data_IF_494226239591
#
_entry.id   IF_494226239591
#
_cell.length_a   1.000
_cell.length_b   1.000
_cell.length_c   1.000
_cell.angle_alpha   90.00
_cell.angle_beta   90.00
_cell.angle_gamma   90.00
#
_symmetry.space_group_name_H-M   'P 1'
#
loop_
_entity.id
_entity.type
_entity.pdbx_description
1 polymer ?
#
# COMPACT_ATOMS: atom_id res chain seq x y z
N UNK A 1 -2.05 26.24 10.20
CA UNK A 1 -1.28 25.69 10.01
C UNK A 1 -0.22 25.19 11.28
N UNK A 2 -0.24 26.00 12.45
CA UNK A 2 0.09 25.29 14.04
C UNK A 2 0.16 24.02 14.05
N UNK A 3 -0.90 23.43 13.79
CA UNK A 3 -1.47 21.98 14.02
C UNK A 3 -0.75 21.11 12.81
N UNK A 4 -0.84 21.90 11.72
CA UNK A 4 0.16 20.69 10.31
C UNK A 4 1.45 21.03 10.21
N UNK A 5 1.95 21.84 10.86
CA UNK A 5 2.90 21.82 11.36
C UNK A 5 3.90 20.91 12.16
N UNK A 6 2.90 21.02 13.06
CA UNK A 6 3.41 19.67 14.37
C UNK A 6 3.29 18.48 14.01
N UNK A 7 2.50 18.02 13.37
CA UNK A 7 1.96 16.99 12.62
C UNK A 7 3.10 16.39 11.24
N UNK A 8 3.65 17.48 10.75
CA UNK A 8 4.82 17.81 9.97
C UNK A 8 6.23 17.27 10.57
N UNK A 9 6.56 17.96 11.76
CA UNK A 9 7.90 17.75 12.81
C UNK A 9 7.72 17.00 13.57
N UNK A 10 6.26 16.60 14.11
CA UNK A 10 6.39 15.10 15.09
C UNK A 10 6.57 13.90 14.38
N UNK A 11 6.28 13.78 12.75
CA UNK A 11 6.94 13.16 11.15
C UNK A 11 7.99 13.27 11.38
N UNK A 12 8.91 14.31 10.98
CA UNK A 12 9.90 14.66 11.21
C UNK A 12 11.34 14.07 12.20
N UNK A 13 10.72 14.07 13.62
CA UNK A 13 11.19 13.79 15.10
C UNK A 13 11.40 12.09 15.50
N UNK A 14 10.10 11.48 14.11
CA UNK A 14 9.77 10.25 14.57
C UNK A 14 9.35 9.83 15.95
N UNK A 15 8.37 10.95 16.39
CA UNK A 15 7.22 10.79 17.56
C UNK A 15 6.79 9.75 17.98
N UNK A 16 6.11 9.05 18.92
CA UNK A 16 5.09 7.63 18.60
C UNK A 16 4.06 8.09 18.26
N UNK A 17 3.07 7.13 17.37
CA UNK A 17 1.92 7.08 16.61
C UNK A 17 1.68 8.07 15.59
N UNK A 18 3.06 8.87 14.94
CA UNK A 18 3.27 9.28 13.79
C UNK A 18 3.08 8.25 12.60
N UNK A 19 3.09 9.15 11.33
CA UNK A 19 3.19 7.71 10.13
C UNK A 19 4.74 7.11 9.88
N UNK A 20 5.54 7.91 10.07
CA UNK A 20 6.80 7.46 9.97
C UNK A 20 7.44 6.61 11.49
N UNK A 21 6.50 7.05 12.36
CA UNK A 21 7.30 6.16 13.61
C UNK A 21 6.42 4.65 13.32
N UNK A 22 5.12 4.43 12.84
CA UNK A 22 4.28 3.55 12.49
C UNK A 22 5.32 2.72 11.67
N UNK A 23 5.64 3.22 10.20
CA UNK A 23 6.55 3.26 9.28
C UNK A 23 8.00 2.12 9.19
N UNK A 24 8.78 3.11 10.24
CA UNK A 24 10.06 2.43 10.57
C UNK A 24 10.30 1.17 11.89
N UNK A 25 9.56 2.13 12.59
CA UNK A 25 9.36 1.26 13.61
C UNK A 25 8.62 -0.21 13.99
N UNK A 26 7.51 0.16 13.66
CA UNK A 26 6.28 -0.98 14.23
C UNK A 26 6.50 -1.76 13.10
N UNK A 27 6.93 -1.41 10.97
CA UNK A 27 6.26 -1.85 10.31
C UNK A 27 5.00 -2.34 9.49
N UNK A 28 4.37 -0.71 9.78
CA UNK A 28 3.13 -0.87 9.84
C UNK A 28 2.59 0.36 8.54
N UNK A 29 1.88 0.14 7.73
CA UNK A 29 1.95 0.97 6.69
C UNK A 29 -0.01 1.40 7.31
N UNK A 30 0.14 2.70 8.04
CA UNK A 30 -1.44 3.37 8.58
C UNK A 30 -1.83 4.88 7.63
N UNK A 31 -2.78 3.98 6.50
CA UNK A 31 -3.64 5.19 5.77
C UNK A 31 -3.94 6.31 6.71
N UNK A 32 -4.71 6.06 7.96
CA UNK A 32 -5.46 7.17 8.80
C UNK A 32 -4.10 8.24 8.94
N UNK A 33 -2.78 7.85 9.34
CA UNK A 33 -1.96 8.92 9.60
C UNK A 33 -1.23 8.96 8.01
N UNK A 34 -0.89 8.10 7.17
CA UNK A 34 -0.34 8.67 6.46
C UNK A 34 -1.27 10.04 5.57
N UNK A 35 -2.62 9.79 5.72
CA UNK A 35 -3.04 10.82 4.77
C UNK A 35 -3.62 11.97 5.66
N UNK A 36 -3.48 12.13 7.41
CA UNK A 36 -3.00 13.18 8.33
C UNK A 36 -2.08 13.69 7.86
N UNK A 37 -0.76 13.08 7.31
CA UNK A 37 0.86 14.02 7.24
C UNK A 37 0.71 14.35 5.61
N UNK A 38 -0.32 14.04 4.90
CA UNK A 38 -0.25 14.12 3.77
C UNK A 38 -0.72 15.74 3.79
N UNK A 39 -1.93 15.40 4.48
CA UNK A 39 -3.19 16.85 3.92
C UNK A 39 -2.57 17.54 5.23
N UNK A 40 -1.85 17.49 5.68
CA UNK A 40 -1.39 18.86 6.83
C UNK A 40 -0.12 18.91 5.93
N UNK A 41 0.79 18.53 5.14
CA UNK A 41 1.63 19.27 4.02
C UNK A 41 1.32 19.99 3.43
N UNK A 42 0.06 19.66 2.41
CA UNK A 42 -0.62 20.22 1.58
C UNK A 42 -1.15 21.52 2.07
N UNK A 43 -1.63 21.68 3.25
CA UNK A 43 -2.45 22.86 3.69
C UNK A 43 -0.51 23.64 4.22
N UNK A 44 0.61 23.42 4.71
CA UNK A 44 1.38 24.03 4.90
C UNK A 44 1.96 24.48 3.41
N UNK A 45 1.95 23.87 2.45
CA UNK A 45 2.03 24.08 0.78
C UNK A 45 1.49 25.60 0.49
N UNK A 46 -0.09 24.90 0.54
CA UNK A 46 -1.33 26.46 0.19
C UNK A 46 -0.70 27.25 1.43
N UNK A 47 -0.06 27.46 2.36
CA UNK A 47 -0.28 28.49 3.45
C UNK A 47 1.17 29.69 2.96
N UNK A 48 2.13 28.55 2.43
CA UNK A 48 3.45 29.18 1.91
C UNK A 48 3.63 29.04 0.52
N UNK A 49 3.07 29.16 -0.54
CA UNK A 49 2.93 28.91 -1.73
C UNK A 49 3.89 30.42 -2.36
N UNK A 50 3.38 31.40 -1.89
CA UNK A 50 4.10 33.17 -2.19
C UNK A 50 4.94 33.37 -1.07
N UNK A 51 5.67 32.52 -0.41
CA UNK A 51 6.46 32.96 0.31
C UNK A 51 7.61 32.48 0.19
N UNK A 52 8.89 32.96 0.83
CA UNK A 52 10.26 32.41 0.61
C UNK A 52 10.19 31.35 1.47
N UNK A 53 10.84 29.94 0.79
CA UNK A 53 10.97 28.91 1.30
C UNK A 53 11.92 28.80 2.93
N UNK A 54 10.77 28.41 4.36
CA UNK A 54 11.43 28.52 5.16
C UNK A 54 12.10 26.76 5.32
N UNK A 55 13.75 27.15 5.66
CA UNK A 55 14.39 25.97 5.79
C UNK A 55 14.09 24.89 6.41
N UNK A 56 13.41 25.15 7.35
CA UNK A 56 13.45 24.05 8.53
C UNK A 56 11.75 23.20 8.06
N UNK A 57 10.65 23.82 7.69
CA UNK A 57 10.14 23.39 6.49
C UNK A 57 10.31 22.93 5.40
N UNK A 58 11.42 23.22 4.86
CA UNK A 58 11.41 22.56 3.80
C UNK A 58 12.57 21.14 3.82
N UNK A 59 13.61 21.45 4.99
CA UNK A 59 14.32 19.82 5.46
C UNK A 59 13.48 18.44 5.98
N UNK A 60 12.04 19.15 6.67
CA UNK A 60 11.73 18.56 7.13
C UNK A 60 10.44 17.64 6.23
N UNK A 61 9.78 18.29 4.71
CA UNK A 61 9.41 17.77 3.74
C UNK A 61 10.38 16.91 3.25
N UNK A 62 11.66 17.11 2.74
CA UNK A 62 12.35 16.55 1.13
C UNK A 62 12.91 15.61 2.84
N UNK A 63 13.12 15.36 4.13
CA UNK A 63 13.29 14.38 5.09
C UNK A 63 12.13 13.50 4.93
N UNK A 64 10.86 14.02 5.41
CA UNK A 64 9.54 13.13 5.03
C UNK A 64 9.67 11.94 4.02
N UNK A 65 9.86 12.87 2.40
CA UNK A 65 9.90 12.40 1.35
C UNK A 65 10.85 10.60 1.38
N UNK A 66 11.78 11.36 1.34
CA UNK A 66 13.53 10.40 1.59
C UNK A 66 13.01 9.54 1.93
N UNK A 67 12.64 9.76 3.76
CA UNK A 67 12.52 8.49 4.62
C UNK A 67 11.78 7.49 3.90
N UNK A 68 10.11 7.87 3.66
CA UNK A 68 9.00 7.19 3.04
C UNK A 68 9.59 6.25 1.70
N UNK A 69 10.08 6.67 1.03
CA UNK A 69 11.15 5.89 -0.01
C UNK A 69 11.75 5.11 -0.16
N UNK A 70 13.02 5.16 1.16
CA UNK A 70 13.30 4.39 1.77
C UNK A 70 13.08 3.38 1.73
N UNK A 71 11.49 3.38 2.85
CA UNK A 71 11.34 2.27 3.48
C UNK A 71 10.53 1.66 2.48
N UNK A 72 9.78 2.43 1.08
CA UNK A 72 9.08 1.50 0.27
C UNK A 72 9.84 0.42 -0.21
N UNK A 73 11.43 1.32 -1.11
CA UNK A 73 12.43 0.13 -1.35
C UNK A 73 13.10 -0.88 -0.76
N UNK A 74 12.86 -0.20 0.76
CA UNK A 74 13.26 -1.64 1.58
C UNK A 74 12.02 -3.01 1.28
N UNK A 75 10.99 -2.68 1.23
CA UNK A 75 9.79 -3.74 0.83
C UNK A 75 9.77 -4.64 -0.37
N UNK A 76 10.99 -4.35 -1.17
CA UNK A 76 11.49 -4.60 -2.58
C UNK A 76 12.51 -5.72 -2.02
N UNK A 77 13.06 -5.62 -1.21
CA UNK A 77 14.97 -6.18 -0.90
C UNK A 77 14.55 -7.53 -0.27
N UNK A 78 14.89 -8.32 -1.05
CA UNK A 78 15.72 -9.81 -0.69
C UNK A 78 15.58 -10.59 0.72
N UNK A 79 16.93 -9.24 0.95
CA UNK A 79 16.94 -9.71 2.80
C UNK A 79 16.73 -8.59 3.41
N UNK A 80 14.97 -8.46 3.26
CA UNK A 80 13.83 -7.95 4.77
C UNK A 80 13.57 -9.20 4.89
N UNK A 81 13.99 -9.04 6.31
CA UNK A 81 13.39 -10.42 6.95
C UNK A 81 11.85 -10.12 7.83
N UNK A 82 11.46 -8.83 7.47
CA UNK A 82 10.04 -8.58 8.09
C UNK A 82 9.51 -8.04 6.77
N UNK A 83 8.24 -8.22 6.37
CA UNK A 83 7.01 -7.18 6.00
C UNK A 83 6.40 -5.90 6.79
N UNK A 84 6.34 -5.30 5.71
CA UNK A 84 5.18 -4.37 6.48
C UNK A 84 3.73 -4.70 6.19
N UNK A 85 3.35 -4.79 7.47
CA UNK A 85 1.34 -4.67 7.60
C UNK A 85 0.84 -3.80 6.65
N UNK A 86 0.18 -3.95 6.22
CA UNK A 86 -1.18 -3.57 5.31
C UNK A 86 0.01 -2.81 4.10
N UNK A 87 0.84 -3.10 3.61
CA UNK A 87 1.71 -2.45 2.76
C UNK A 87 0.88 -2.52 1.49
N UNK A 88 0.59 -0.84 0.80
CA UNK A 88 -0.13 -0.59 -0.62
C UNK A 88 0.67 -0.81 -1.63
N UNK A 89 0.83 -2.39 -2.15
CA UNK A 89 1.41 -3.07 -3.26
C UNK A 89 1.02 -2.27 -4.63
N UNK A 90 -0.90 -2.47 -4.37
CA UNK A 90 -1.17 -2.41 -5.93
C UNK A 90 -1.28 -1.06 -5.70
N UNK A 91 -1.12 0.28 -5.00
CA UNK A 91 -1.53 1.28 -5.11
C UNK A 91 -0.24 2.49 -4.69
N UNK A 92 1.16 1.53 -4.81
CA UNK A 92 2.23 2.25 -4.69
C UNK A 92 2.71 3.22 -4.87
N UNK A 93 2.66 3.33 -6.65
CA UNK A 93 2.59 4.34 -7.48
C UNK A 93 2.01 5.08 -7.55
N UNK A 94 0.50 5.37 -7.66
CA UNK A 94 -0.17 6.57 -6.92
C UNK A 94 0.04 7.43 -5.42
N UNK A 95 0.53 6.57 -4.57
CA UNK A 95 1.11 7.10 -3.51
C UNK A 95 3.09 8.27 -3.62
N UNK A 96 3.19 7.50 -3.98
CA UNK A 96 4.59 7.33 -4.94
C UNK A 96 4.01 9.12 -5.42
N UNK A 97 3.71 8.55 -6.40
CA UNK A 97 3.50 10.05 -7.71
C UNK A 97 2.42 11.52 -6.34
N UNK A 98 2.07 11.12 -6.16
CA UNK A 98 1.10 11.61 -4.91
C UNK A 98 2.37 12.66 -4.17
N UNK A 99 3.07 12.03 -3.34
CA UNK A 99 4.15 12.18 -2.74
C UNK A 99 5.60 13.30 -2.92
N UNK A 100 5.45 12.76 -4.59
CA UNK A 100 6.40 13.50 -5.31
C UNK A 100 5.81 14.91 -5.91
N UNK A 101 4.67 14.76 -6.37
CA UNK A 101 3.78 16.23 -6.49
C UNK A 101 3.74 16.83 -5.22
N UNK A 102 3.54 16.47 -4.52
CA UNK A 102 3.63 17.19 -2.63
C UNK A 102 4.88 18.08 -2.99
N UNK A 103 5.95 17.30 -3.06
CA UNK A 103 7.42 17.59 -2.81
C UNK A 103 7.76 18.39 -3.98
N UNK A 104 7.61 18.36 -4.90
CA UNK A 104 7.49 19.28 -6.29
C UNK A 104 6.31 20.67 -6.54
N UNK A 105 5.88 20.45 -5.78
CA UNK A 105 5.01 21.55 -5.65
C UNK A 105 5.54 22.68 -4.46
N UNK A 106 5.56 21.95 -3.34
CA UNK A 106 6.17 23.03 -1.96
C UNK A 106 7.49 23.02 -2.74
N UNK A 107 8.28 22.95 -3.31
CA UNK A 107 9.45 24.03 -4.35
C UNK A 107 9.18 24.66 -5.60
N UNK A 108 8.23 24.67 -5.76
CA UNK A 108 7.96 25.56 -7.15
C UNK A 108 6.49 26.21 -6.55
N UNK A 109 6.01 26.34 -6.18
CA UNK A 109 5.15 27.00 -5.52
C UNK A 109 3.98 26.79 -6.20
N UNK A 110 3.44 25.50 -6.32
CA UNK A 110 2.03 25.50 -6.64
C UNK A 110 1.57 23.87 -6.07
N UNK A 111 0.35 23.41 -6.65
CA UNK A 111 -0.26 22.33 -5.44
C UNK A 111 -1.32 22.04 -6.27
N UNK A 112 -1.33 20.58 -6.71
CA UNK A 112 -2.39 19.46 -7.62
C UNK A 112 -3.44 19.53 -7.17
N UNK A 113 -4.87 20.13 -7.44
CA UNK A 113 -5.61 19.72 -7.04
C UNK A 113 -6.01 17.99 -7.23
N UNK A 114 -7.01 17.68 -6.27
CA UNK A 114 -7.11 16.32 -5.91
C UNK A 114 -7.94 15.73 -7.24
N UNK A 115 -9.19 15.83 -7.65
CA UNK A 115 -9.53 15.90 -8.90
C UNK A 115 -8.75 15.08 -9.88
N UNK A 116 -7.04 15.64 -10.09
CA UNK A 116 -6.56 15.72 -10.77
C UNK A 116 -5.98 14.21 -10.75
N UNK A 117 -5.59 13.34 -9.45
CA UNK A 117 -5.75 12.43 -8.97
C UNK A 117 -5.99 10.80 -9.28
N UNK A 118 -5.72 10.04 -9.82
CA UNK A 118 -6.50 8.71 -9.81
C UNK A 118 -7.46 8.86 -8.68
N UNK A 119 -9.07 8.07 -9.50
CA UNK A 119 -9.84 7.82 -8.71
C UNK A 119 -9.74 6.57 -7.64
N UNK A 120 -8.70 5.64 -8.20
CA UNK A 120 -8.40 4.51 -7.38
C UNK A 120 -7.96 4.62 -5.67
N UNK A 121 -7.16 6.21 -5.73
CA UNK A 121 -6.91 6.56 -4.66
C UNK A 121 -7.29 8.00 -4.12
N UNK A 122 -8.35 7.24 -3.05
CA UNK A 122 -9.10 8.56 -2.98
C UNK A 122 -8.59 9.07 -1.68
N UNK A 123 -8.49 10.21 -1.54
CA UNK A 123 -7.92 10.84 -0.20
C UNK A 123 -9.34 11.40 0.45
N UNK A 124 -9.56 10.48 1.54
CA UNK A 124 -10.62 10.33 2.48
C UNK A 124 -11.23 11.90 3.08
N UNK A 125 -10.60 13.01 3.03
CA UNK A 125 -10.73 14.11 3.26
C UNK A 125 -11.25 14.74 2.36
N UNK A 126 -11.25 14.77 1.04
CA UNK A 126 -11.31 15.23 -0.21
C UNK A 126 -12.89 14.64 -0.23
N UNK A 127 -13.83 15.14 -0.02
CA UNK A 127 -15.49 14.80 -0.39
C UNK A 127 -15.88 15.10 -1.57
N UNK A 128 -15.43 14.15 -2.83
CA UNK A 128 -16.24 13.65 -3.73
C UNK A 128 -17.17 12.53 -3.54
N UNK A 129 -18.21 12.06 -3.46
CA UNK A 129 -18.92 10.61 -3.01
C UNK A 129 -18.29 9.42 -3.61
N UNK A 130 -18.43 8.51 -2.81
CA UNK A 130 -18.60 6.88 -2.70
C UNK A 130 -17.07 6.01 -3.66
N UNK A 131 -16.90 5.35 -2.18
CA UNK A 131 -15.77 4.16 -2.30
C UNK A 131 -16.86 3.35 -3.25
N UNK A 132 -16.45 3.13 -4.49
CA UNK A 132 -16.27 2.42 -5.29
C UNK A 132 -15.60 1.07 -5.17
N UNK A 133 -15.36 -0.04 -4.27
CA UNK A 133 -14.86 -1.34 -3.96
C UNK A 133 -14.90 -1.81 -5.43
N UNK A 134 -13.20 -2.24 -6.10
CA UNK A 134 -13.19 -2.56 -7.24
C UNK A 134 -14.29 -3.79 -7.59
N UNK A 135 -14.79 -4.29 -8.72
CA UNK A 135 -15.75 -5.31 -9.26
C UNK A 135 -14.50 -6.52 -8.99
N UNK A 136 -13.50 -6.20 -9.21
CA UNK A 136 -12.69 -7.50 -9.54
C UNK A 136 -11.23 -6.99 -9.08
N UNK A 137 -10.68 -8.06 -8.42
CA UNK A 137 -8.87 -7.10 -7.41
C UNK A 137 -7.80 -7.88 -8.03
N UNK A 138 -6.90 -7.94 -8.63
CA UNK A 138 -5.80 -8.94 -8.80
C UNK A 138 -4.63 -8.73 -7.51
N UNK A 139 -4.41 -9.99 -7.54
CA UNK A 139 -3.53 -10.52 -5.79
C UNK A 139 -2.16 -11.10 -6.23
N UNK A 140 -1.16 -10.63 -5.93
CA UNK A 140 0.01 -10.58 -6.75
C UNK A 140 1.03 -11.56 -5.54
N UNK A 141 2.06 -12.50 -5.66
CA UNK A 141 2.87 -12.44 -4.67
C UNK A 141 4.02 -12.44 -5.70
N UNK A 142 5.14 -12.23 -4.66
CA UNK A 142 6.32 -12.05 -5.74
C UNK A 142 7.57 -12.15 -4.94
N UNK A 143 7.75 -12.76 -3.47
CA UNK A 143 8.81 -13.23 -3.04
C UNK A 143 9.85 -14.38 -2.99
N UNK A 144 10.66 -15.00 -2.48
CA UNK A 144 11.69 -15.96 -2.29
C UNK A 144 11.67 -17.28 -4.04
N UNK A 145 11.37 -16.27 -4.96
CA UNK A 145 11.15 -17.03 -6.55
C UNK A 145 10.18 -17.50 -6.89
N UNK A 146 9.02 -17.27 -5.80
CA UNK A 146 7.70 -17.29 -6.33
C UNK A 146 7.29 -15.84 -7.07
N UNK A 147 6.45 -16.53 -8.03
CA UNK A 147 5.27 -15.44 -8.91
C UNK A 147 4.10 -16.29 -9.00
N UNK A 148 3.07 -15.45 -8.04
CA UNK A 148 2.23 -16.44 -8.21
C UNK A 148 0.85 -15.49 -7.78
N UNK A 149 -0.67 -15.85 -8.58
CA UNK A 149 -1.00 -14.07 -9.23
C UNK A 149 -2.59 -15.38 -8.98
N UNK A 150 -3.57 -14.30 -7.79
CA UNK A 150 -5.29 -14.61 -8.11
C UNK A 150 -5.88 -13.38 -8.31
N UNK A 151 -7.11 -13.68 -8.43
CA UNK A 151 -7.90 -12.66 -8.84
C UNK A 151 -9.26 -13.17 -7.72
N UNK A 152 -9.67 -11.63 -7.19
CA UNK A 152 -10.82 -11.70 -6.46
C UNK A 152 -11.90 -10.93 -7.71
N UNK A 153 -13.11 -11.72 -7.24
CA UNK A 153 -14.32 -11.22 -7.74
C UNK A 153 -15.23 -10.81 -6.81
N UNK A 154 -15.79 -9.70 -6.63
CA UNK A 154 -16.91 -8.96 -5.60
C UNK A 154 -18.48 -9.53 -5.86
N UNK A 155 -18.56 -10.37 -4.76
CA UNK A 155 -20.17 -10.83 -4.73
C UNK A 155 -20.97 -9.62 -4.19
N UNK A 156 -22.44 -9.73 -4.56
CA UNK A 156 -23.44 -9.30 -4.49
C UNK A 156 -24.17 -8.41 -2.62
N UNK A 157 -22.84 -9.57 -2.20
CA UNK A 157 -23.06 -8.74 -0.34
C UNK A 157 -21.80 -7.94 -0.46
N UNK A 158 -20.90 -7.72 -0.71
CA UNK A 158 -19.62 -7.47 -0.95
C UNK A 158 -18.48 -7.62 -0.08
N UNK A 159 -18.99 -9.21 -0.02
CA UNK A 159 -17.40 -10.26 -0.18
C UNK A 159 -16.82 -10.37 -1.35
N UNK A 160 -15.26 -10.78 -1.34
CA UNK A 160 -14.75 -11.37 -2.95
C UNK A 160 -14.73 -12.89 -2.40
N UNK A 161 -14.86 -13.64 -3.87
CA UNK A 161 -14.20 -15.05 -3.82
C UNK A 161 -12.99 -14.88 -4.23
N UNK A 162 -12.06 -15.61 -4.00
CA UNK A 162 -10.77 -15.02 -4.52
C UNK A 162 -10.18 -16.67 -5.60
N UNK A 163 -9.61 -16.62 -6.50
CA UNK A 163 -9.27 -17.85 -7.59
C UNK A 163 -7.65 -17.44 -8.52
N UNK A 164 -7.40 -18.74 -7.80
CA UNK A 164 -5.80 -18.76 -8.39
C UNK A 164 -5.70 -18.27 -10.00
N UNK A 165 -4.70 -17.51 -10.01
CA UNK A 165 -4.86 -17.36 -11.70
C UNK A 165 -4.08 -18.69 -12.52
N UNK A 166 -4.09 -19.84 -12.94
CA UNK A 166 -4.36 -20.52 -13.32
C UNK A 166 -3.29 -20.68 -15.32
N UNK A 167 -3.83 -19.19 -15.58
CA UNK A 167 -2.99 -19.44 -16.99
C UNK A 167 -1.27 -18.74 -16.77
N UNK A 168 -1.35 -17.77 -15.74
CA UNK A 168 0.37 -17.35 -15.23
C UNK A 168 1.19 -18.46 -14.33
N UNK A 169 0.29 -19.37 -14.16
CA UNK A 169 1.02 -20.25 -12.35
C UNK A 169 0.99 -21.58 -13.09
N UNK A 170 0.76 -22.21 -14.42
CA UNK A 170 0.84 -23.26 -15.02
C UNK A 170 1.70 -23.65 -14.23
N UNK A 171 3.19 -24.14 -14.30
CA UNK A 171 3.75 -24.67 -13.11
C UNK A 171 3.75 -24.92 -11.65
N UNK A 172 2.74 -24.87 -11.05
CA UNK A 172 2.04 -25.23 -9.76
C UNK A 172 0.91 -26.45 -9.90
N UNK A 173 0.39 -26.84 -11.38
CA UNK A 173 -0.84 -27.37 -11.37
C UNK A 173 -0.52 -28.89 -11.45
N UNK A 174 0.63 -29.62 -11.40
CA UNK A 174 1.57 -30.83 -11.08
C UNK A 174 1.23 -31.60 -9.58
N UNK A 175 0.83 -30.66 -8.59
CA UNK A 175 0.66 -30.94 -7.35
C UNK A 175 -1.04 -31.22 -6.90
N UNK A 176 -1.87 -32.00 -7.57
CA UNK A 176 -3.09 -33.14 -6.62
C UNK A 176 -4.15 -31.67 -6.31
N UNK A 177 -4.84 -31.54 -7.55
CA UNK A 177 -6.14 -30.32 -7.44
C UNK A 177 -6.66 -30.80 -8.16
N UNK A 178 -7.77 -31.20 -8.26
CA UNK A 178 -8.93 -31.43 -9.13
C UNK A 178 -9.98 -30.45 -9.78
N UNK A 179 -9.92 -30.24 -10.99
CA UNK A 179 -10.44 -29.78 -11.90
C UNK A 179 -11.65 -29.33 -11.83
N UNK A 180 -12.22 -28.20 -11.40
CA UNK A 180 -14.14 -27.98 -11.75
C UNK A 180 -14.04 -26.84 -12.60
N UNK A 181 -13.81 -26.80 -13.64
CA UNK A 181 -14.07 -25.18 -14.02
C UNK A 181 -15.12 -24.83 -14.33
N UNK A 182 -14.49 -23.41 -13.63
CA UNK A 182 -14.86 -21.83 -14.26
C UNK A 182 -13.82 -20.40 -14.16
N UNK A 183 -12.83 -20.39 -14.65
CA UNK A 183 -12.39 -19.19 -14.40
C UNK A 183 -10.95 -19.29 -12.99
N UNK A 184 -10.46 -20.80 -12.50
CA UNK A 184 -9.28 -21.17 -11.82
C UNK A 184 -9.66 -21.82 -10.66
N UNK A 185 -8.89 -21.72 -9.68
CA UNK A 185 -8.93 -22.65 -7.87
C UNK A 185 -9.31 -21.52 -7.16
N UNK A 186 -10.52 -21.72 -7.18
CA UNK A 186 -11.09 -21.39 -6.27
C UNK A 186 -10.41 -21.29 -4.44
N UNK A 187 -9.85 -20.00 -3.82
CA UNK A 187 -8.95 -20.51 -2.81
C UNK A 187 -9.60 -20.06 -1.40
N UNK A 188 -10.40 -19.09 -1.15
CA UNK A 188 -11.03 -18.41 -0.22
C UNK A 188 -11.65 -17.42 -0.53
N UNK A 189 -12.85 -16.95 0.45
CA UNK A 189 -13.86 -15.53 0.51
C UNK A 189 -13.15 -14.80 1.45
N UNK A 190 -13.05 -13.75 1.24
CA UNK A 190 -12.72 -12.26 1.88
C UNK A 190 -14.03 -11.56 2.30
N UNK A 191 -14.42 -11.11 3.32
CA UNK A 191 -15.05 -9.82 3.76
C UNK A 191 -14.71 -8.02 3.38
N UNK A 192 -13.57 -7.78 2.28
CA UNK A 192 -13.32 -6.68 1.87
C UNK A 192 -11.92 -7.04 1.70
N UNK A 193 -11.47 -5.97 -0.11
CA UNK A 193 -10.18 -6.01 -0.67
C UNK A 193 -8.70 -6.51 0.55
N UNK A 194 -8.79 -5.99 1.32
CA UNK A 194 -7.20 -5.77 2.12
C UNK A 194 -7.50 -6.92 3.06
N UNK A 195 -8.71 -7.76 3.59
CA UNK A 195 -8.54 -9.07 3.87
C UNK A 195 -8.31 -10.23 3.01
N UNK A 196 -8.41 -9.73 1.43
CA UNK A 196 -8.43 -10.70 0.43
C UNK A 196 -6.74 -11.01 0.24
N UNK A 197 -5.63 -9.65 0.74
CA UNK A 197 -4.35 -9.29 0.04
C UNK A 197 -3.96 -10.11 1.37
N UNK A 198 -4.30 -9.98 2.66
CA UNK A 198 -3.57 -10.11 4.07
C UNK A 198 -3.76 -12.06 3.95
N UNK A 199 -4.86 -12.77 3.13
CA UNK A 199 -4.78 -13.81 3.61
C UNK A 199 -4.68 -14.29 2.41
N UNK A 200 -4.79 -13.92 1.26
CA UNK A 200 -3.59 -14.65 -0.10
C UNK A 200 -2.21 -14.69 0.05
N UNK A 201 -1.29 -13.76 0.80
CA UNK A 201 -0.14 -13.77 1.02
C UNK A 201 -0.03 -15.04 2.19
N UNK A 202 -0.67 -14.91 3.19
CA UNK A 202 -0.62 -16.73 4.77
C UNK A 202 -0.86 -17.58 3.54
N UNK A 203 -1.67 -17.50 2.38
CA UNK A 203 -1.81 -18.63 2.06
C UNK A 203 -1.04 -18.79 1.12
N UNK A 204 -0.57 -18.36 -0.17
CA UNK A 204 0.96 -18.81 -0.30
C UNK A 204 2.03 -19.55 0.35
N UNK A 205 2.26 -18.35 1.38
CA UNK A 205 3.56 -18.70 2.54
C UNK A 205 2.97 -19.95 2.78
N UNK A 206 2.06 -20.42 3.52
CA UNK A 206 1.82 -21.82 3.85
C UNK A 206 2.04 -22.82 2.85
N UNK A 207 1.47 -22.81 1.56
CA UNK A 207 1.69 -23.82 0.51
C UNK A 207 2.69 -24.59 -0.12
N UNK A 208 3.45 -22.80 -0.12
CA UNK A 208 4.77 -22.93 -1.18
C UNK A 208 6.12 -22.24 -1.14
N UNK A 209 6.15 -21.63 0.49
CA UNK A 209 7.17 -21.28 1.41
C UNK A 209 8.02 -22.80 1.49
N UNK A 210 9.52 -22.73 1.18
CA UNK A 210 10.83 -24.05 1.22
C UNK A 210 10.29 -24.71 2.95
N UNK A 211 9.74 -23.80 3.83
CA UNK A 211 9.69 -24.47 5.21
C UNK A 211 8.15 -24.56 5.33
N UNK A 212 6.99 -25.19 4.51
CA UNK A 212 5.79 -25.67 4.78
C UNK A 212 5.75 -27.50 4.17
N UNK A 213 7.05 -27.89 3.38
CA UNK A 213 7.62 -29.17 2.53
C UNK A 213 8.31 -30.06 3.83
N UNK A 214 8.21 -29.39 5.00
CA UNK A 214 9.04 -30.54 6.09
C UNK A 214 7.98 -31.43 6.73
N UNK A 215 6.72 -31.42 6.28
CA UNK A 215 5.50 -32.31 7.13
C UNK A 215 4.74 -33.32 5.92
N UNK A 216 5.10 -33.74 4.67
CA UNK A 216 4.71 -34.95 4.38
C UNK A 216 5.98 -35.91 4.14
N UNK A 217 6.67 -36.55 5.05
CA UNK A 217 7.21 -37.57 4.84
C UNK A 217 6.91 -38.36 6.30
N UNK A 218 5.98 -38.95 6.79
CA UNK A 218 5.85 -40.11 7.50
C UNK A 218 4.48 -40.99 7.96
#
# INVERSE_FOLDING_TARGET
MDNELKVLFNNFSCVENTFIHKLSEESLFDFPLFWELYNSVRVVIKETIDQPLDREISRAISYMHAKILELIIWEYSDINVGQTENFPFIKLNLIIERLSFLVDGYFKGYLIDESNFDEELKNPIFKENVEIEPPIIHLGFFKQGLDIHAVGFKNTDSTYDIFLNEEDDKMLIESKLSLREVQGTFIFSATDSSTAYRVFHEWVMKRYSPYSLKNKSK
#
